data_IF_942272524208
#
_entry.id   IF_942272524208
#
_cell.length_a   1.000
_cell.length_b   1.000
_cell.length_c   1.000
_cell.angle_alpha   90.00
_cell.angle_beta   90.00
_cell.angle_gamma   90.00
#
_symmetry.space_group_name_H-M   'P 1'
#
loop_
_entity.id
_entity.type
_entity.pdbx_description
1 polymer ?
#
# COMPACT_ATOMS: atom_id res chain seq x y z
N UNK A 1 22.25 -23.64 66.50
CA UNK A 1 23.68 -23.60 66.24
C UNK A 1 23.35 -23.78 64.93
N UNK A 2 24.11 -22.75 63.85
CA UNK A 2 24.44 -22.31 62.57
C UNK A 2 25.50 -22.84 61.45
N UNK A 3 25.18 -23.70 60.50
CA UNK A 3 25.88 -23.30 59.66
C UNK A 3 25.48 -23.91 58.47
N UNK A 4 25.25 -23.10 57.37
CA UNK A 4 26.31 -22.08 56.50
C UNK A 4 26.92 -23.27 55.47
N UNK A 5 26.48 -23.53 54.34
CA UNK A 5 27.17 -23.49 52.85
C UNK A 5 27.84 -24.82 52.17
N UNK A 6 27.09 -25.01 51.32
CA UNK A 6 28.01 -25.77 50.01
C UNK A 6 27.11 -25.18 48.93
N UNK A 7 27.21 -23.79 48.28
CA UNK A 7 27.31 -24.26 46.66
C UNK A 7 28.10 -24.53 45.80
N UNK A 8 27.81 -24.76 44.70
CA UNK A 8 28.78 -24.89 43.72
C UNK A 8 28.78 -26.60 43.23
N UNK A 9 28.31 -27.07 42.26
CA UNK A 9 28.57 -28.08 40.82
C UNK A 9 27.57 -28.32 39.98
N UNK A 10 27.84 -27.19 39.19
CA UNK A 10 27.77 -27.59 37.33
C UNK A 10 26.01 -27.80 37.41
N UNK A 11 25.57 -27.11 36.24
CA UNK A 11 25.98 -26.94 34.68
C UNK A 11 26.32 -27.96 33.60
N UNK A 12 24.93 -28.89 33.43
CA UNK A 12 24.69 -29.35 32.21
C UNK A 12 23.54 -28.85 31.55
N UNK A 13 23.37 -28.30 30.59
CA UNK A 13 22.92 -28.50 29.36
C UNK A 13 21.71 -29.00 29.57
N UNK A 14 20.28 -28.39 29.26
CA UNK A 14 20.31 -27.38 28.07
C UNK A 14 20.43 -27.65 26.72
N UNK A 15 19.56 -28.82 26.37
CA UNK A 15 19.66 -29.18 24.91
C UNK A 15 19.27 -30.15 24.80
N UNK A 16 17.57 -30.44 24.54
CA UNK A 16 17.21 -31.37 23.43
C UNK A 16 15.40 -31.05 22.96
N UNK A 17 14.85 -30.95 23.48
CA UNK A 17 13.31 -30.77 23.48
C UNK A 17 12.90 -29.47 22.30
N UNK A 18 13.66 -28.40 22.12
CA UNK A 18 12.91 -27.50 21.21
C UNK A 18 12.77 -27.63 19.78
N UNK A 19 13.27 -28.96 19.59
CA UNK A 19 13.47 -29.37 17.76
C UNK A 19 11.72 -30.19 17.30
N UNK A 20 10.99 -29.15 17.53
CA UNK A 20 9.52 -30.23 16.96
C UNK A 20 8.88 -29.24 16.79
N UNK A 21 8.53 -28.72 15.76
CA UNK A 21 7.32 -27.98 15.17
C UNK A 21 7.86 -26.68 14.16
N UNK A 22 8.70 -26.78 13.23
CA UNK A 22 9.06 -25.56 12.27
C UNK A 22 8.43 -25.88 10.95
N UNK A 23 6.91 -26.01 11.21
CA UNK A 23 5.83 -26.18 10.40
C UNK A 23 6.03 -25.05 9.46
N UNK A 24 6.78 -24.71 8.43
CA UNK A 24 6.68 -23.59 7.62
C UNK A 24 5.07 -22.51 7.81
N UNK A 25 5.02 -21.72 8.68
CA UNK A 25 3.68 -20.90 8.40
C UNK A 25 3.80 -19.67 7.03
N UNK A 26 3.50 -20.94 6.08
CA UNK A 26 3.32 -19.74 5.15
C UNK A 26 2.52 -18.63 5.66
N UNK A 27 3.15 -17.48 5.61
CA UNK A 27 2.47 -15.86 5.77
C UNK A 27 1.64 -15.76 4.63
N UNK A 28 0.43 -16.04 4.66
CA UNK A 28 -0.32 -15.25 3.43
C UNK A 28 0.10 -13.92 3.20
N UNK A 29 0.54 -13.71 1.86
CA UNK A 29 1.01 -12.57 1.46
C UNK A 29 0.07 -11.76 1.89
N UNK A 30 0.04 -10.43 2.20
CA UNK A 30 -1.74 -9.78 2.19
C UNK A 30 -1.99 -9.59 0.74
N UNK A 31 -3.39 -10.25 0.81
CA UNK A 31 -4.08 -10.61 -0.47
C UNK A 31 -4.68 -9.14 -0.66
N UNK A 32 -3.67 -8.37 -1.47
CA UNK A 32 -3.85 -6.86 -2.01
C UNK A 32 -5.47 -6.66 -2.73
N UNK A 33 -6.29 -6.37 -2.04
CA UNK A 33 -7.54 -6.30 -2.62
C UNK A 33 -7.07 -4.80 -3.06
N UNK A 34 -6.31 -5.35 -4.71
CA UNK A 34 -6.95 -4.08 -5.79
C UNK A 34 -8.13 -3.50 -5.64
N UNK A 35 -8.12 -2.22 -5.01
CA UNK A 35 -9.28 -1.63 -4.81
C UNK A 35 -9.34 -0.99 -5.96
N UNK A 36 -10.50 -1.83 -6.64
CA UNK A 36 -10.41 -1.53 -8.00
C UNK A 36 -11.34 0.16 -8.25
N UNK A 37 -10.76 1.29 -8.23
CA UNK A 37 -11.31 2.15 -7.98
C UNK A 37 -11.79 2.53 -8.75
N UNK A 38 -13.42 2.99 -9.22
CA UNK A 38 -14.11 2.99 -10.58
C UNK A 38 -13.41 4.65 -11.29
N UNK A 39 -12.74 4.66 -12.02
CA UNK A 39 -12.15 6.06 -12.53
C UNK A 39 -13.41 6.76 -13.34
N UNK A 40 -13.75 7.68 -12.18
CA UNK A 40 -14.95 8.52 -12.51
C UNK A 40 -14.33 9.84 -13.72
N UNK A 41 -14.75 9.76 -14.75
CA UNK A 41 -14.36 11.22 -16.08
C UNK A 41 -15.08 12.59 -15.22
N UNK A 42 -14.30 13.76 -14.39
CA UNK A 42 -14.27 14.93 -13.92
C UNK A 42 -15.01 15.44 -15.57
N UNK A 43 -13.99 15.81 -16.40
CA UNK A 43 -13.89 16.96 -17.45
C UNK A 43 -12.96 16.81 -18.03
N UNK A 44 -12.55 17.38 -19.62
CA UNK A 44 -11.89 17.13 -20.76
C UNK A 44 -11.16 18.53 -20.63
N UNK A 45 -9.88 18.70 -20.78
CA UNK A 45 -9.08 20.18 -21.14
C UNK A 45 -8.33 20.12 -22.37
N UNK A 46 -8.31 21.18 -22.69
CA UNK A 46 -7.20 21.70 -24.02
C UNK A 46 -5.64 21.18 -23.81
N UNK A 47 -5.26 21.40 -22.80
CA UNK A 47 -3.69 21.48 -22.06
C UNK A 47 -3.58 20.43 -21.19
N UNK A 48 -2.73 19.53 -20.45
CA UNK A 48 -2.01 19.37 -19.86
C UNK A 48 -2.08 20.06 -18.15
N UNK A 49 -1.37 20.83 -18.22
CA UNK A 49 -1.18 21.96 -17.54
C UNK A 49 -3.06 22.51 -16.91
N UNK A 50 -3.66 22.78 -17.81
CA UNK A 50 -5.26 22.52 -16.97
C UNK A 50 -5.49 21.26 -16.43
N UNK A 51 -5.34 19.85 -16.99
CA UNK A 51 -6.31 18.80 -16.23
C UNK A 51 -5.41 18.70 -14.93
N UNK A 52 -3.90 18.93 -15.13
CA UNK A 52 -3.20 18.97 -13.89
C UNK A 52 -3.68 19.43 -12.42
N UNK A 53 -3.84 20.86 -12.81
CA UNK A 53 -4.09 22.19 -12.00
C UNK A 53 -5.60 21.74 -11.52
N UNK A 54 -6.45 21.22 -12.17
CA UNK A 54 -7.67 21.27 -11.39
C UNK A 54 -7.53 19.83 -10.65
N UNK A 55 -7.12 18.77 -11.14
CA UNK A 55 -6.67 17.37 -10.41
C UNK A 55 -5.78 17.46 -9.29
N UNK A 56 -4.99 18.17 -9.35
CA UNK A 56 -4.15 18.71 -7.69
C UNK A 56 -5.11 19.53 -6.65
N UNK A 57 -5.87 20.24 -7.56
CA UNK A 57 -6.94 21.53 -6.34
C UNK A 57 -7.55 20.44 -5.69
N UNK A 58 -7.72 19.57 -6.31
CA UNK A 58 -9.23 18.54 -6.01
C UNK A 58 -8.47 17.93 -4.89
N UNK A 59 -6.91 17.55 -5.00
CA UNK A 59 -6.47 16.30 -4.54
C UNK A 59 -6.10 17.25 -2.67
N UNK A 60 -5.32 18.74 -3.06
CA UNK A 60 -5.34 19.74 -2.15
C UNK A 60 -6.32 19.40 -1.48
N UNK A 61 -7.41 20.14 -1.78
CA UNK A 61 -8.26 20.07 -1.30
C UNK A 61 -8.92 18.71 -0.51
N UNK A 62 -8.40 17.76 -0.67
CA UNK A 62 -9.06 16.92 -0.11
C UNK A 62 -10.12 15.89 -0.43
N UNK A 63 -10.85 16.13 -1.26
CA UNK A 63 -11.80 15.86 -2.43
C UNK A 63 -11.56 14.32 -3.00
N UNK A 64 -10.22 14.37 -3.32
CA UNK A 64 -9.88 13.41 -4.15
C UNK A 64 -8.33 12.64 -3.46
N UNK A 65 -8.67 11.03 -3.49
CA UNK A 65 -7.24 10.54 -3.30
C UNK A 65 -6.37 10.50 -4.16
N UNK A 66 -6.24 10.09 -5.45
CA UNK A 66 -5.38 10.28 -6.48
C UNK A 66 -6.81 11.21 -7.49
N UNK A 67 -5.69 11.40 -8.67
CA UNK A 67 -6.29 11.84 -10.13
C UNK A 67 -5.52 11.33 -11.13
N UNK A 68 -6.11 11.07 -12.63
CA UNK A 68 -5.17 10.59 -13.81
C UNK A 68 -5.71 11.78 -14.90
N UNK A 69 -4.54 12.22 -15.87
CA UNK A 69 -4.87 12.73 -16.91
C UNK A 69 -4.55 11.48 -18.05
N UNK A 70 -5.77 11.88 -19.07
CA UNK A 70 -5.27 11.03 -20.24
C UNK A 70 -5.62 11.52 -21.08
N UNK A 71 -4.60 11.72 -22.59
CA UNK A 71 -4.94 12.10 -23.80
C UNK A 71 -5.42 11.20 -24.69
N UNK A 72 -6.75 11.30 -24.98
CA UNK A 72 -7.77 11.05 -25.95
C UNK A 72 -8.01 11.83 -26.99
N UNK A 73 -8.48 11.12 -28.29
CA UNK A 73 -9.18 11.76 -29.39
C UNK A 73 -10.73 11.51 -29.39
N UNK A 74 -11.50 12.90 -29.31
CA UNK A 74 -12.59 13.36 -29.59
C UNK A 74 -13.42 13.14 -30.32
N UNK A 75 -14.03 12.45 -30.98
CA UNK A 75 -14.55 11.78 -32.51
C UNK A 75 -15.69 12.84 -32.91
N UNK A 76 -16.50 13.62 -32.33
CA UNK A 76 -17.41 14.65 -32.02
C UNK A 76 -17.09 15.69 -32.92
N UNK A 77 -15.48 16.37 -32.24
CA UNK A 77 -15.22 17.65 -32.23
C UNK A 77 -13.96 17.67 -32.83
N UNK A 78 -13.84 16.51 -33.71
CA UNK A 78 -12.36 16.08 -34.45
C UNK A 78 -11.46 16.86 -33.71
N UNK A 79 -10.96 16.40 -32.32
CA UNK A 79 -9.88 17.19 -31.42
C UNK A 79 -9.42 16.29 -30.42
N UNK A 80 -8.10 16.10 -29.80
CA UNK A 80 -7.90 15.69 -28.95
C UNK A 80 -8.10 16.56 -27.22
N UNK A 81 -8.24 15.85 -26.51
CA UNK A 81 -7.97 16.63 -25.12
C UNK A 81 -7.52 15.82 -23.92
N UNK A 82 -7.43 16.32 -23.08
CA UNK A 82 -6.69 15.77 -21.48
C UNK A 82 -7.96 15.66 -20.86
N UNK A 83 -8.01 14.36 -20.56
CA UNK A 83 -9.42 13.48 -20.13
C UNK A 83 -8.51 13.81 -18.24
N UNK A 84 -9.73 14.41 -17.59
CA UNK A 84 -9.51 14.30 -16.50
C UNK A 84 -9.97 12.89 -15.55
N UNK A 85 -9.47 11.98 -14.67
CA UNK A 85 -10.69 10.96 -14.43
C UNK A 85 -9.92 11.10 -12.51
N UNK A 86 -11.18 10.97 -11.94
CA UNK A 86 -10.69 10.97 -9.85
C UNK A 86 -10.22 9.05 -10.39
N UNK A 87 -9.07 8.32 -9.27
CA UNK A 87 -8.84 7.64 -9.84
C UNK A 87 -8.25 6.85 -7.99
#
# INVERSE_FOLDING_TARGET
>A
MRKVRGFVALACVAGSLLLGAATPANAAAPAHRATVTASYLFGYYYTLDACRYFGESLVQGGAWGSYNCVYQWHPYDQQSYWYLYMS
#
